data_IF_281000525427
#
_entry.id   IF_281000525427
#
_cell.length_a   1.000
_cell.length_b   1.000
_cell.length_c   1.000
_cell.angle_alpha   90.00
_cell.angle_beta   90.00
_cell.angle_gamma   90.00
#
_symmetry.space_group_name_H-M   'P 1'
#
loop_
_entity.id
_entity.type
_entity.pdbx_description
1 polymer ?
#
# COMPACT_ATOMS: atom_id res chain seq x y z
N UNK A 1 34.93 13.20 104.95
CA UNK A 1 33.51 12.89 104.76
C UNK A 1 32.97 12.49 103.75
N UNK A 2 31.92 11.44 104.31
CA UNK A 2 31.59 10.97 103.01
C UNK A 2 30.06 11.61 102.49
N UNK A 3 29.63 10.84 101.60
CA UNK A 3 28.18 10.37 100.99
C UNK A 3 28.12 11.29 99.31
N UNK A 4 27.75 10.69 98.25
CA UNK A 4 26.85 9.63 98.54
C UNK A 4 26.58 9.26 96.64
N UNK A 5 26.36 7.45 96.50
CA UNK A 5 25.65 7.08 95.36
C UNK A 5 24.55 7.63 94.85
N UNK A 6 24.34 7.57 93.48
CA UNK A 6 23.29 7.30 92.59
C UNK A 6 23.35 6.85 91.69
N UNK A 7 23.11 5.67 91.04
CA UNK A 7 23.49 5.17 89.65
C UNK A 7 22.27 5.49 88.34
N UNK A 8 21.97 5.78 87.04
CA UNK A 8 20.82 5.40 86.84
C UNK A 8 21.53 4.64 85.47
N UNK A 9 20.84 3.51 85.40
CA UNK A 9 21.31 2.51 84.30
C UNK A 9 20.12 2.13 83.26
N UNK A 10 20.81 1.40 82.46
CA UNK A 10 19.92 1.03 81.01
C UNK A 10 19.95 1.91 80.06
N UNK A 11 21.01 1.44 79.20
CA UNK A 11 20.82 0.76 77.88
C UNK A 11 20.00 0.28 76.79
N UNK A 12 20.70 0.56 76.02
CA UNK A 12 19.96 0.16 74.50
C UNK A 12 19.81 1.55 73.59
N UNK A 13 20.68 1.29 72.37
CA UNK A 13 21.57 0.63 71.18
C UNK A 13 22.40 1.41 70.37
N UNK A 14 23.29 1.27 70.59
CA UNK A 14 24.24 1.80 69.22
C UNK A 14 25.26 1.13 68.49
N UNK A 15 24.71 0.22 67.62
CA UNK A 15 25.52 -0.58 66.71
C UNK A 15 24.61 -1.45 65.79
N UNK A 16 24.67 -0.52 64.78
CA UNK A 16 24.46 -0.54 63.34
C UNK A 16 24.86 -0.19 62.55
N UNK A 17 26.26 1.68 62.67
CA UNK A 17 26.23 2.16 61.80
C UNK A 17 27.65 1.84 60.98
N UNK A 18 28.61 0.96 61.35
CA UNK A 18 29.17 0.17 60.82
C UNK A 18 29.05 -0.26 59.51
N UNK A 19 27.91 -1.01 59.94
CA UNK A 19 27.84 -1.98 58.52
C UNK A 19 26.36 -1.46 58.00
N UNK A 20 25.64 -0.67 58.36
CA UNK A 20 24.77 0.42 57.52
C UNK A 20 25.50 1.25 56.02
N UNK A 21 26.66 1.83 56.64
CA UNK A 21 27.67 2.57 56.29
C UNK A 21 28.32 1.90 55.04
N UNK A 22 29.17 0.58 55.80
CA UNK A 22 29.50 -0.96 54.55
C UNK A 22 28.74 -1.24 53.21
N UNK A 23 27.53 -1.18 53.84
CA UNK A 23 26.64 -1.48 52.66
C UNK A 23 26.22 -0.55 51.85
N UNK A 24 26.06 0.78 52.33
CA UNK A 24 25.34 2.04 51.20
C UNK A 24 27.07 2.35 50.41
N UNK A 25 27.70 1.67 50.92
CA UNK A 25 29.39 1.91 50.39
C UNK A 25 29.07 0.72 48.55
N UNK A 26 29.14 -0.44 49.70
CA UNK A 26 28.78 -1.70 48.25
C UNK A 26 27.90 -1.31 47.33
N UNK A 27 26.76 -0.84 47.28
CA UNK A 27 25.70 -0.39 46.80
C UNK A 27 25.85 0.49 46.27
N UNK A 28 26.43 1.75 46.41
CA UNK A 28 27.71 2.75 45.53
C UNK A 28 28.14 1.87 44.31
N UNK A 29 29.17 0.81 45.19
CA UNK A 29 29.76 0.03 43.77
C UNK A 29 29.17 -0.57 43.24
N UNK A 30 28.49 -1.31 43.02
CA UNK A 30 27.24 -2.30 42.39
C UNK A 30 26.53 -0.87 41.82
N UNK A 31 25.58 -0.10 41.59
CA UNK A 31 25.47 1.26 41.16
C UNK A 31 26.35 1.25 40.33
N UNK A 32 27.66 1.99 40.48
CA UNK A 32 28.61 2.43 39.11
C UNK A 32 29.20 1.01 38.45
N UNK A 33 28.84 -0.39 39.03
CA UNK A 33 29.28 -1.21 38.04
C UNK A 33 28.16 -1.54 37.19
N UNK A 34 26.78 -1.19 37.32
CA UNK A 34 25.57 -1.27 36.40
C UNK A 34 25.67 -0.05 36.11
N UNK A 35 26.56 1.11 36.08
CA UNK A 35 26.43 2.35 35.11
C UNK A 35 27.58 2.33 33.79
N UNK A 36 28.39 1.78 34.85
CA UNK A 36 30.18 1.30 33.47
C UNK A 36 29.03 0.12 31.91
N UNK A 37 28.19 -0.68 32.97
CA UNK A 37 28.04 -1.90 32.13
C UNK A 37 26.88 -1.11 30.94
N UNK A 38 25.68 -0.22 31.92
CA UNK A 38 24.75 0.81 30.89
C UNK A 38 25.57 1.84 29.71
N UNK A 39 26.98 2.03 30.27
CA UNK A 39 27.58 3.01 29.25
C UNK A 39 28.35 1.86 28.52
N UNK A 40 28.46 0.98 28.53
CA UNK A 40 29.13 0.02 27.80
C UNK A 40 28.45 -0.54 26.94
N UNK A 41 27.03 -0.90 26.95
CA UNK A 41 25.95 -1.15 26.37
C UNK A 41 25.52 -0.17 25.50
N UNK A 42 25.42 1.22 26.00
CA UNK A 42 25.12 2.24 25.15
C UNK A 42 26.34 2.20 23.92
N UNK A 43 27.19 2.72 24.29
CA UNK A 43 28.29 2.94 23.11
C UNK A 43 28.51 1.61 22.45
N UNK A 44 28.41 0.14 23.18
CA UNK A 44 28.47 -0.65 21.86
C UNK A 44 27.05 -0.78 21.04
N UNK A 45 25.50 0.01 21.10
CA UNK A 45 24.40 -0.14 20.47
C UNK A 45 24.95 1.09 19.74
N UNK A 46 25.35 2.24 20.02
CA UNK A 46 25.49 3.50 19.05
C UNK A 46 26.21 3.28 17.86
N UNK A 47 27.51 2.63 18.18
CA UNK A 47 28.26 2.12 17.53
C UNK A 47 27.71 1.34 16.27
N UNK A 48 27.07 0.03 16.72
CA UNK A 48 26.21 -0.89 15.96
C UNK A 48 25.26 0.11 14.83
N UNK A 49 24.76 1.25 15.75
CA UNK A 49 23.32 2.21 14.79
C UNK A 49 24.13 2.59 13.74
N UNK A 50 25.25 3.53 14.04
CA UNK A 50 25.92 4.15 13.04
C UNK A 50 26.80 3.42 12.04
N UNK A 51 27.15 1.78 12.53
CA UNK A 51 27.68 1.02 11.14
C UNK A 51 26.20 0.62 10.25
N UNK A 52 25.25 0.30 10.71
CA UNK A 52 24.22 -0.02 10.03
C UNK A 52 23.31 1.44 9.19
N UNK A 53 23.32 2.05 9.86
CA UNK A 53 23.26 3.77 9.07
C UNK A 53 24.30 3.61 7.62
N UNK A 54 25.23 3.58 7.98
CA UNK A 54 26.72 3.64 7.04
C UNK A 54 26.46 2.61 6.30
N UNK A 55 25.85 1.51 6.63
CA UNK A 55 25.59 0.49 5.20
C UNK A 55 24.38 0.90 4.65
N UNK A 56 23.22 1.61 5.22
CA UNK A 56 22.29 1.92 4.48
C UNK A 56 22.23 2.69 3.90
N UNK A 57 23.46 4.07 3.38
CA UNK A 57 23.49 4.96 2.89
C UNK A 57 24.59 4.44 1.82
N UNK A 58 25.20 3.64 2.13
CA UNK A 58 25.83 2.84 1.00
C UNK A 58 25.21 2.06 -0.29
N UNK A 59 24.22 1.39 0.63
CA UNK A 59 23.55 0.47 0.04
C UNK A 59 22.95 1.54 -1.38
N UNK A 60 22.50 0.49 -2.58
CA UNK A 60 21.94 1.48 -3.93
C UNK A 60 20.29 1.37 -3.39
N UNK A 61 19.55 2.80 -3.49
CA UNK A 61 18.34 2.33 -3.41
C UNK A 61 17.41 1.37 -3.71
N UNK A 62 17.81 0.45 -5.08
CA UNK A 62 17.32 -0.64 -5.74
C UNK A 62 17.61 -2.03 -4.76
N UNK A 63 18.15 -1.58 -3.98
CA UNK A 63 19.08 -2.56 -3.40
C UNK A 63 18.00 -3.94 -2.65
N UNK A 64 17.13 -3.17 -2.08
CA UNK A 64 16.08 -4.27 -0.96
C UNK A 64 14.78 -4.70 -2.48
N UNK A 65 14.74 -3.85 -3.48
CA UNK A 65 14.03 -4.40 -4.11
C UNK A 65 14.33 -5.89 -5.20
N UNK A 66 15.77 -5.80 -5.41
CA UNK A 66 16.86 -6.85 -5.80
C UNK A 66 16.86 -7.93 -5.27
N UNK A 67 16.64 -7.10 -4.10
CA UNK A 67 16.69 -8.82 -2.63
C UNK A 67 15.33 -9.49 -2.87
N UNK A 68 14.11 -8.88 -2.66
CA UNK A 68 12.90 -9.11 -2.60
C UNK A 68 12.24 -10.24 -3.64
N UNK A 69 13.19 -9.56 -5.06
CA UNK A 69 13.24 -9.99 -6.14
C UNK A 69 13.88 -11.60 -6.16
N UNK A 70 15.15 -11.48 -5.48
CA UNK A 70 16.08 -12.67 -5.77
C UNK A 70 14.98 -13.97 -4.81
N UNK A 71 14.68 -13.26 -3.67
CA UNK A 71 13.69 -13.83 -2.49
C UNK A 71 12.25 -14.52 -3.44
N UNK A 72 11.59 -14.05 -4.21
CA UNK A 72 10.70 -14.73 -4.76
C UNK A 72 11.19 -15.24 -5.84
N UNK A 73 12.11 -15.25 -6.68
CA UNK A 73 12.51 -16.65 -7.39
C UNK A 73 13.13 -17.40 -7.18
N UNK A 74 13.75 -17.77 -5.47
CA UNK A 74 14.45 -18.52 -5.29
C UNK A 74 13.23 -19.36 -4.36
N UNK A 75 11.96 -19.20 -3.59
CA UNK A 75 10.69 -19.61 -3.68
C UNK A 75 9.65 -20.38 -4.52
N UNK A 76 10.01 -19.09 -6.00
CA UNK A 76 9.84 -19.82 -7.20
C UNK A 76 10.14 -21.03 -7.33
N UNK A 77 11.52 -21.11 -7.79
CA UNK A 77 12.69 -22.36 -8.21
C UNK A 77 12.49 -23.86 -7.13
N UNK A 78 12.15 -23.26 -5.53
CA UNK A 78 11.66 -24.16 -4.31
C UNK A 78 10.77 -24.83 -4.83
N UNK A 79 9.21 -24.62 -5.24
CA UNK A 79 8.17 -24.95 -5.46
C UNK A 79 8.40 -25.59 -6.53
N UNK A 80 8.83 -25.16 -8.01
CA UNK A 80 9.38 -25.95 -9.27
C UNK A 80 10.40 -26.97 -8.36
N UNK A 81 10.94 -27.65 -7.70
CA UNK A 81 11.78 -28.31 -7.72
C UNK A 81 10.64 -29.59 -6.75
N UNK A 82 10.02 -29.08 -5.73
CA UNK A 82 8.92 -29.86 -4.85
C UNK A 82 7.71 -30.30 -6.10
N UNK A 83 7.25 -29.06 -7.27
CA UNK A 83 5.94 -29.89 -7.88
C UNK A 83 6.97 -31.28 -9.00
N UNK A 84 8.54 -30.88 -9.23
CA UNK A 84 8.99 -32.06 -10.10
C UNK A 84 9.52 -33.31 -9.23
N UNK A 85 9.92 -33.16 -8.02
CA UNK A 85 10.05 -34.38 -7.09
C UNK A 85 9.21 -35.49 -7.16
N UNK A 86 7.43 -34.50 -6.91
CA UNK A 86 6.20 -34.99 -6.87
C UNK A 86 6.00 -35.54 -8.12
N UNK A 87 6.04 -35.12 -9.19
CA UNK A 87 5.91 -35.72 -10.50
C UNK A 87 4.54 -34.88 -11.17
N UNK A 88 4.09 -33.42 -10.45
CA UNK A 88 3.11 -32.37 -10.54
C UNK A 88 3.77 -31.01 -11.52
N UNK A 89 2.75 -30.86 -12.45
CA UNK A 89 2.83 -29.26 -13.33
C UNK A 89 3.10 -28.36 -12.62
N UNK A 90 3.96 -27.90 -12.21
CA UNK A 90 4.32 -26.64 -11.39
C UNK A 90 2.98 -25.50 -12.15
N UNK A 91 2.66 -25.16 -13.46
CA UNK A 91 1.78 -24.26 -14.27
C UNK A 91 0.53 -24.59 -13.52
N UNK A 92 -0.10 -26.08 -13.61
CA UNK A 92 -1.20 -26.23 -12.88
C UNK A 92 -1.70 -26.37 -11.38
N UNK A 93 -0.41 -26.32 -10.63
CA UNK A 93 -0.33 -26.35 -9.28
C UNK A 93 -0.83 -24.88 -9.29
N UNK A 94 0.33 -23.85 -9.56
CA UNK A 94 0.04 -22.66 -9.43
C UNK A 94 -1.42 -22.16 -9.98
N UNK A 95 -2.16 -22.62 -11.40
CA UNK A 95 -3.28 -21.90 -11.36
C UNK A 95 -4.66 -22.18 -10.43
N UNK A 96 -4.37 -23.35 -9.45
CA UNK A 96 -5.42 -23.49 -8.18
C UNK A 96 -4.88 -23.15 -7.29
N UNK A 97 -4.20 -22.61 -6.65
CA UNK A 97 -3.32 -21.37 -5.97
C UNK A 97 -4.34 -20.15 -6.31
N UNK A 98 -4.85 -19.69 -7.64
CA UNK A 98 -5.05 -18.67 -7.73
C UNK A 98 -6.36 -18.85 -7.91
N UNK A 99 -7.37 -17.55 -6.98
CA UNK A 99 -8.67 -17.36 -6.45
C UNK A 99 -9.29 -16.90 -7.53
N UNK A 100 -10.82 -17.16 -7.81
CA UNK A 100 -11.82 -16.83 -8.93
C UNK A 100 -11.82 -14.98 -8.78
N UNK A 101 -11.53 -14.45 -7.72
CA UNK A 101 -11.58 -13.35 -7.19
C UNK A 101 -10.34 -12.52 -7.99
N UNK A 102 -9.08 -13.07 -7.95
CA UNK A 102 -8.06 -12.74 -7.84
C UNK A 102 -7.52 -12.74 -9.32
N UNK A 103 -8.07 -13.85 -10.25
CA UNK A 103 -8.19 -13.84 -11.70
C UNK A 103 -9.55 -12.56 -12.20
N UNK A 104 -10.22 -12.53 -11.84
CA UNK A 104 -10.94 -11.51 -12.44
C UNK A 104 -10.72 -10.32 -12.07
N UNK A 105 -9.70 -9.75 -11.24
CA UNK A 105 -9.36 -9.01 -10.93
C UNK A 105 -8.20 -8.40 -11.44
N UNK A 106 -7.34 -9.66 -12.08
CA UNK A 106 -6.11 -9.56 -12.60
C UNK A 106 -6.69 -9.04 -14.33
N UNK A 107 -7.92 -9.94 -14.63
CA UNK A 107 -8.41 -10.11 -16.36
C UNK A 107 -9.43 -8.16 -16.47
N UNK A 108 -9.47 -7.60 -15.63
CA UNK A 108 -9.79 -6.20 -15.21
C UNK A 108 -8.93 -5.24 -15.16
N UNK A 109 -7.79 -5.54 -14.82
CA UNK A 109 -6.41 -4.78 -14.93
C UNK A 109 -5.59 -4.62 -16.18
N UNK A 110 -5.98 -6.02 -16.88
CA UNK A 110 -5.76 -6.39 -18.40
C UNK A 110 -6.11 -5.36 -19.13
N UNK A 111 -5.60 -4.57 -20.02
CA UNK A 111 -6.07 -3.12 -20.83
C UNK A 111 -6.53 -4.22 -21.94
N UNK A 112 -7.76 -3.85 -22.27
CA UNK A 112 -8.96 -4.37 -23.64
C UNK A 112 -7.80 -4.09 -24.77
N UNK A 113 -6.62 -4.92 -25.56
CA UNK A 113 -6.24 -5.02 -26.69
C UNK A 113 -7.48 -4.44 -28.05
N UNK A 114 -7.22 -3.75 -28.66
CA UNK A 114 -7.72 -3.37 -30.10
C UNK A 114 -6.94 -3.29 -30.94
N UNK A 115 -5.67 -4.18 -31.49
CA UNK A 115 -4.74 -4.00 -32.69
C UNK A 115 -5.37 -3.74 -33.69
N UNK A 116 -4.81 -2.81 -34.10
CA UNK A 116 -5.06 -2.72 -35.91
C UNK A 116 -4.50 -3.57 -36.78
N UNK A 117 -5.67 -4.54 -36.87
CA UNK A 117 -5.41 -5.51 -38.23
C UNK A 117 -5.04 -4.91 -39.32
N UNK A 118 -4.92 -3.74 -39.82
CA UNK A 118 -4.72 -3.24 -41.19
C UNK A 118 -5.81 -2.99 -41.85
N UNK A 119 -5.97 -2.20 -42.80
CA UNK A 119 -7.13 -1.35 -43.78
C UNK A 119 -7.67 -2.86 -44.67
N UNK A 120 -8.89 -3.21 -44.29
CA UNK A 120 -9.66 -4.17 -44.94
C UNK A 120 -10.20 -4.06 -46.00
N UNK A 121 -11.35 -2.28 -45.73
CA UNK A 121 -12.28 -1.95 -46.40
C UNK A 121 -12.69 -0.82 -46.01
N UNK A 122 -13.08 0.20 -46.84
CA UNK A 122 -13.46 1.41 -46.03
C UNK A 122 -14.86 1.33 -45.26
N UNK A 123 -15.84 0.14 -45.27
CA UNK A 123 -16.83 0.28 -44.34
C UNK A 123 -15.91 -0.50 -43.08
N UNK A 124 -15.71 -1.48 -43.04
CA UNK A 124 -14.78 -1.93 -41.52
C UNK A 124 -13.92 -0.51 -41.07
N UNK A 125 -13.05 0.18 -41.51
CA UNK A 125 -12.66 1.08 -41.21
C UNK A 125 -13.67 2.56 -40.35
N UNK A 126 -14.57 2.71 -41.54
CA UNK A 126 -15.75 3.78 -40.60
C UNK A 126 -16.23 2.84 -39.47
N UNK A 127 -16.72 1.54 -39.50
CA UNK A 127 -17.26 1.22 -38.13
C UNK A 127 -16.47 1.23 -36.91
N UNK A 128 -15.25 0.68 -37.52
CA UNK A 128 -13.96 1.06 -36.25
C UNK A 128 -13.90 2.57 -35.71
N UNK A 129 -13.98 3.25 -36.60
CA UNK A 129 -13.94 5.01 -36.22
C UNK A 129 -15.27 5.43 -35.35
N UNK A 130 -16.68 5.10 -36.50
CA UNK A 130 -17.62 4.95 -35.40
C UNK A 130 -17.77 4.32 -34.26
N UNK A 131 -17.24 3.39 -33.84
CA UNK A 131 -16.92 2.52 -32.15
C UNK A 131 -16.19 3.24 -31.59
N UNK A 132 -15.14 3.85 -31.76
CA UNK A 132 -14.01 5.06 -31.43
C UNK A 132 -14.61 5.72 -30.68
N UNK A 133 -15.47 6.93 -31.54
CA UNK A 133 -16.39 8.42 -31.34
C UNK A 133 -17.43 7.98 -30.01
N UNK A 134 -18.60 7.20 -30.55
CA UNK A 134 -19.31 6.43 -29.59
C UNK A 134 -18.85 6.16 -28.41
N UNK A 135 -18.09 5.48 -28.22
CA UNK A 135 -17.54 5.32 -26.45
C UNK A 135 -16.60 6.13 -26.14
N UNK A 136 -16.40 7.42 -26.69
CA UNK A 136 -15.74 8.96 -26.33
C UNK A 136 -16.75 9.89 -25.75
N UNK A 137 -18.07 9.85 -26.60
CA UNK A 137 -19.12 10.52 -26.10
C UNK A 137 -19.33 9.89 -24.96
N UNK A 138 -19.60 11.14 -24.25
CA UNK A 138 -19.96 10.99 -22.65
C UNK A 138 -21.61 12.18 -22.97
N UNK A 139 -22.66 10.86 -22.76
CA UNK A 139 -23.94 11.88 -22.24
C UNK A 139 -24.28 12.97 -20.96
N UNK A 140 -25.01 13.55 -20.82
CA UNK A 140 -25.62 14.87 -20.17
C UNK A 140 -26.76 14.10 -20.24
N UNK A 141 -26.68 13.32 -18.80
CA UNK A 141 -27.83 12.74 -18.07
C UNK A 141 -28.90 13.71 -17.90
N UNK A 142 -28.60 14.73 -17.01
CA UNK A 142 -29.70 16.21 -17.05
C UNK A 142 -30.36 16.71 -17.67
N UNK A 143 -29.94 17.00 -19.10
CA UNK A 143 -29.82 17.31 -20.47
C UNK A 143 -31.25 16.65 -21.14
N UNK A 144 -30.51 14.93 -20.91
CA UNK A 144 -31.56 14.12 -21.53
C UNK A 144 -32.99 13.83 -20.70
N UNK A 145 -32.86 14.19 -19.66
CA UNK A 145 -34.36 14.12 -18.80
C UNK A 145 -34.77 15.41 -18.88
N UNK A 146 -34.32 16.60 -18.85
CA UNK A 146 -34.94 17.35 -19.88
C UNK A 146 -35.52 17.39 -20.22
N UNK A 147 -35.47 16.76 -21.37
CA UNK A 147 -35.63 16.66 -22.94
C UNK A 147 -36.96 15.57 -22.50
N UNK A 148 -36.45 14.39 -22.05
CA UNK A 148 -37.58 13.24 -22.37
C UNK A 148 -38.24 13.93 -21.13
N UNK A 149 -39.04 14.93 -19.91
CA UNK A 149 -39.99 15.37 -19.82
C UNK A 149 -40.98 16.27 -20.50
N UNK A 150 -39.90 17.35 -21.27
CA UNK A 150 -40.67 18.14 -22.36
C UNK A 150 -41.43 17.15 -23.28
N UNK A 151 -40.96 16.39 -23.62
CA UNK A 151 -41.22 15.55 -24.87
C UNK A 151 -41.96 14.12 -24.42
N UNK A 152 -41.74 13.96 -23.17
CA UNK A 152 -43.11 12.82 -22.44
C UNK A 152 -43.37 11.80 -23.62
N UNK A 153 -44.57 11.42 -24.00
CA UNK A 153 -45.00 10.20 -24.88
C UNK A 153 -44.17 10.12 -26.17
N UNK A 154 -43.98 11.40 -26.70
CA UNK A 154 -43.20 11.50 -28.41
C UNK A 154 -41.85 11.45 -28.40
N UNK A 155 -41.30 11.03 -26.65
CA UNK A 155 -39.98 10.94 -26.49
C UNK A 155 -38.97 9.83 -27.02
N UNK A 156 -39.76 8.84 -27.87
CA UNK A 156 -39.73 7.37 -28.38
C UNK A 156 -40.50 7.49 -29.60
N UNK A 157 -39.92 8.55 -30.55
CA UNK A 157 -40.47 8.25 -31.90
C UNK A 157 -40.48 6.46 -32.34
N UNK A 158 -41.28 6.51 -33.61
CA UNK A 158 -41.35 5.24 -34.13
C UNK A 158 -40.65 5.84 -35.53
N UNK A 159 -40.69 4.80 -36.60
CA UNK A 159 -40.02 5.60 -38.14
C UNK A 159 -41.36 6.32 -38.83
N UNK A 160 -42.49 6.39 -37.97
CA UNK A 160 -43.79 7.32 -39.08
C UNK A 160 -43.95 8.06 -37.90
N UNK A 161 -43.25 8.40 -36.90
CA UNK A 161 -43.61 9.67 -36.35
C UNK A 161 -43.27 10.97 -36.97
N UNK A 162 -44.20 12.07 -36.55
CA UNK A 162 -44.36 13.64 -36.84
C UNK A 162 -43.26 14.29 -36.89
N UNK A 163 -42.18 13.77 -35.47
CA UNK A 163 -41.39 15.04 -34.98
C UNK A 163 -40.28 15.20 -36.08
N UNK A 164 -39.99 14.42 -36.99
CA UNK A 164 -38.89 15.06 -37.76
C UNK A 164 -38.59 16.37 -37.97
N UNK A 165 -37.70 17.47 -37.66
CA UNK A 165 -37.69 18.45 -37.95
C UNK A 165 -37.99 19.68 -37.38
N UNK A 166 -38.66 19.36 -36.07
CA UNK A 166 -38.56 20.25 -35.17
C UNK A 166 -37.50 20.37 -33.80
N UNK A 167 -36.77 20.15 -33.82
CA UNK A 167 -35.36 20.36 -33.14
C UNK A 167 -34.63 21.10 -33.72
N UNK A 168 -34.73 22.35 -32.59
CA UNK A 168 -33.66 23.43 -32.72
C UNK A 168 -32.63 23.43 -31.82
N UNK A 169 -31.70 22.75 -32.39
CA UNK A 169 -30.15 22.62 -31.20
C UNK A 169 -29.42 24.05 -30.22
N UNK A 170 -29.19 23.97 -29.09
CA UNK A 170 -28.67 25.20 -28.18
C UNK A 170 -27.94 25.16 -28.75
N UNK A 171 -26.57 26.31 -28.91
CA UNK A 171 -25.52 26.76 -29.19
C UNK A 171 -23.94 26.22 -28.86
N UNK A 172 -24.39 25.76 -27.51
CA UNK A 172 -23.46 24.77 -26.94
C UNK A 172 -23.38 23.76 -27.28
N UNK A 173 -24.45 22.94 -27.61
CA UNK A 173 -24.33 21.63 -28.24
C UNK A 173 -24.01 21.57 -29.76
N UNK A 174 -23.82 22.96 -30.65
CA UNK A 174 -23.73 22.92 -32.27
C UNK A 174 -21.93 23.07 -31.62
N UNK A 175 -21.29 23.98 -31.01
CA UNK A 175 -20.21 24.30 -30.12
C UNK A 175 -19.08 22.88 -30.25
N UNK A 176 -19.90 22.04 -29.13
CA UNK A 176 -19.19 20.84 -29.00
C UNK A 176 -19.15 20.02 -30.04
N UNK A 177 -20.32 19.58 -30.71
CA UNK A 177 -20.22 19.37 -32.02
C UNK A 177 -18.93 19.40 -33.08
N UNK A 178 -19.11 20.83 -33.36
CA UNK A 178 -17.92 21.39 -33.64
C UNK A 178 -16.44 21.14 -33.31
N UNK A 179 -16.16 21.16 -32.21
CA UNK A 179 -14.89 20.81 -31.03
C UNK A 179 -14.58 19.18 -31.77
N UNK A 180 -15.59 18.34 -31.70
CA UNK A 180 -15.58 16.86 -32.23
C UNK A 180 -15.26 16.71 -33.51
N UNK A 181 -15.66 17.15 -34.21
CA UNK A 181 -15.35 17.20 -35.52
C UNK A 181 -14.24 17.56 -35.86
N UNK A 182 -13.58 18.90 -35.60
CA UNK A 182 -12.55 19.44 -35.65
C UNK A 182 -11.29 18.46 -34.86
N UNK A 183 -11.46 17.40 -34.27
CA UNK A 183 -10.62 16.99 -33.47
C UNK A 183 -9.95 15.35 -34.41
#
# INVERSE_FOLDING_TARGET
MASGVEVCESARDEEPTESVASQKREERLRKFRELHLKMNEAHKLNHKEVVEEDRRLKLPSNWEAKKARLEYDLMVAGKKKECAEQGEDYNRVKLLDISAEDAERWERKKKKKNPDPGFSGYAEAQLRQYQRLTKQIKPDMEDYERQREQYGEDFHPTCNSLIHGSHVPSRQAIDRMQEDIEK
#
